data_IF_930423700638
#
_entry.id   IF_930423700638
#
_cell.length_a   1.000
_cell.length_b   1.000
_cell.length_c   1.000
_cell.angle_alpha   90.00
_cell.angle_beta   90.00
_cell.angle_gamma   90.00
#
_symmetry.space_group_name_H-M   'P 1'
#
loop_
_entity.id
_entity.type
_entity.pdbx_description
1 polymer ?
#
# COMPACT_ATOMS: atom_id res chain seq x y z
N UNK A 1 22.95 -7.92 -10.53
CA UNK A 1 22.24 -8.04 -8.47
C UNK A 1 20.90 -8.57 -9.19
N UNK A 2 20.22 -9.88 -9.12
CA UNK A 2 19.36 -10.24 -9.83
C UNK A 2 18.88 -10.82 -8.14
N UNK A 3 19.36 -11.30 -7.63
CA UNK A 3 19.38 -12.81 -6.34
C UNK A 3 18.47 -11.88 -4.83
N UNK A 4 18.45 -10.36 -4.59
CA UNK A 4 18.24 -9.95 -3.53
C UNK A 4 16.75 -10.09 -2.75
N UNK A 5 15.63 -10.10 -3.81
CA UNK A 5 14.46 -10.41 -4.26
C UNK A 5 13.87 -12.04 -3.77
N UNK A 6 14.68 -12.99 -4.37
CA UNK A 6 14.38 -14.37 -4.14
C UNK A 6 14.91 -14.89 -2.87
N UNK A 7 15.89 -13.85 -2.07
CA UNK A 7 16.43 -14.64 -0.86
C UNK A 7 15.29 -14.01 -0.04
N UNK A 8 14.83 -12.63 -0.35
CA UNK A 8 13.65 -12.53 0.46
C UNK A 8 12.67 -13.15 0.52
N UNK A 9 12.20 -13.49 -0.58
CA UNK A 9 11.18 -14.57 -0.82
C UNK A 9 11.44 -16.10 0.04
N UNK A 10 12.29 -16.10 0.05
CA UNK A 10 12.78 -17.51 0.50
C UNK A 10 12.70 -17.50 1.74
N UNK A 11 13.10 -16.45 2.49
CA UNK A 11 13.56 -16.01 3.95
C UNK A 11 11.76 -15.96 4.53
N UNK A 12 10.83 -15.62 3.57
CA UNK A 12 9.39 -15.20 4.11
C UNK A 12 8.89 -16.75 3.73
N UNK A 13 9.17 -17.13 2.94
CA UNK A 13 8.29 -18.77 2.95
C UNK A 13 8.91 -20.22 3.97
N UNK A 14 10.04 -19.83 4.40
CA UNK A 14 10.82 -20.41 5.42
C UNK A 14 10.31 -19.88 6.48
N UNK A 15 9.61 -18.60 7.14
CA UNK A 15 8.93 -18.48 8.29
C UNK A 15 7.26 -19.13 8.43
N UNK A 16 7.32 -18.98 7.26
CA UNK A 16 5.37 -19.04 6.77
C UNK A 16 5.06 -20.75 7.16
N UNK A 17 5.70 -21.24 8.49
CA UNK A 17 5.01 -22.48 8.97
C UNK A 17 4.73 -22.02 10.11
N UNK A 18 5.35 -20.97 10.41
CA UNK A 18 4.75 -20.10 11.75
C UNK A 18 4.34 -18.85 11.38
N UNK A 19 3.87 -18.64 10.01
CA UNK A 19 3.09 -17.29 10.10
C UNK A 19 2.07 -17.13 10.52
N UNK A 20 1.47 -16.29 11.43
CA UNK A 20 0.12 -15.94 11.91
C UNK A 20 -0.04 -14.64 10.67
N UNK A 21 -1.79 -14.79 10.89
CA UNK A 21 -2.54 -14.19 9.76
C UNK A 21 -2.43 -12.87 9.87
N UNK A 22 -2.31 -12.24 8.71
CA UNK A 22 -1.72 -10.61 8.51
C UNK A 22 -3.08 -10.04 9.48
N UNK A 23 -2.39 -8.98 10.36
CA UNK A 23 -3.73 -8.41 11.23
C UNK A 23 -3.86 -7.33 10.16
N UNK A 24 -5.13 -6.93 9.76
CA UNK A 24 -5.77 -6.25 8.52
C UNK A 24 -6.94 -5.08 9.64
N UNK A 25 -6.65 -5.36 11.07
CA UNK A 25 -7.34 -3.95 12.09
C UNK A 25 -6.22 -3.26 12.43
N UNK A 26 -5.70 -2.47 11.56
CA UNK A 26 -4.96 -1.19 11.76
C UNK A 26 -5.26 0.22 11.28
N UNK A 27 -4.50 1.48 11.29
CA UNK A 27 -4.63 2.63 10.51
C UNK A 27 -3.18 3.23 10.77
N UNK A 28 -2.77 3.66 9.56
CA UNK A 28 -1.36 3.95 9.28
C UNK A 28 -1.27 5.27 9.08
N UNK A 29 -0.52 6.79 9.52
CA UNK A 29 -0.48 7.62 9.38
C UNK A 29 1.07 8.00 9.23
N UNK A 30 1.18 8.40 7.96
CA UNK A 30 2.79 8.27 7.52
C UNK A 30 3.31 9.81 6.86
N UNK A 31 4.83 9.89 5.88
CA UNK A 31 5.25 10.61 5.31
C UNK A 31 5.23 10.09 4.17
N UNK A 32 5.33 10.06 2.71
CA UNK A 32 5.46 9.63 1.63
C UNK A 32 6.73 10.54 0.66
N UNK A 33 7.20 9.69 -0.15
CA UNK A 33 7.98 10.52 -0.83
C UNK A 33 8.14 9.71 -2.65
N UNK A 34 7.92 10.24 -3.49
CA UNK A 34 7.54 9.61 -4.89
C UNK A 34 8.61 10.24 -5.38
N UNK A 35 9.94 10.63 -5.08
CA UNK A 35 11.02 11.36 -5.51
C UNK A 35 11.17 12.15 -6.25
N UNK A 36 9.88 13.11 -6.67
CA UNK A 36 9.82 14.37 -7.17
C UNK A 36 8.93 14.97 -6.01
N UNK A 37 8.54 14.88 -4.92
CA UNK A 37 7.92 15.42 -3.93
C UNK A 37 7.41 14.78 -2.72
N UNK A 38 7.26 15.59 -1.67
CA UNK A 38 7.17 14.88 -0.44
C UNK A 38 5.47 15.07 0.13
N UNK A 39 4.74 14.33 0.92
CA UNK A 39 3.25 13.73 0.92
C UNK A 39 2.87 13.31 1.83
N UNK A 40 2.19 13.30 2.69
CA UNK A 40 1.34 12.45 3.34
C UNK A 40 0.65 11.06 3.34
N UNK A 41 0.49 10.08 3.84
CA UNK A 41 -0.18 8.75 3.49
C UNK A 41 -0.91 8.70 4.69
N UNK A 42 -2.09 8.22 4.19
CA UNK A 42 -3.35 7.18 5.64
C UNK A 42 -3.49 6.11 4.96
N UNK A 43 -3.76 5.08 5.83
CA UNK A 43 -4.08 4.04 5.47
C UNK A 43 -4.97 3.54 6.14
N UNK A 44 -6.48 2.76 6.43
CA UNK A 44 -6.68 2.49 7.37
C UNK A 44 -7.33 1.04 6.83
N UNK A 45 -7.25 -0.20 7.24
CA UNK A 45 -7.87 -1.98 7.01
C UNK A 45 -8.68 -1.89 8.16
N UNK A 46 -9.39 -2.70 7.95
CA UNK A 46 -10.46 -4.02 8.90
C UNK A 46 -10.97 -4.72 8.38
N UNK A 47 -10.94 -5.72 9.30
CA UNK A 47 -11.75 -6.94 9.05
C UNK A 47 -13.08 -6.57 9.29
N UNK A 48 -13.92 -7.44 8.69
CA UNK A 48 -15.48 -7.36 8.07
C UNK A 48 -16.06 -8.03 8.78
N UNK A 49 -16.22 -9.45 8.11
CA UNK A 49 -16.57 -10.37 8.13
C UNK A 49 -15.20 -12.02 8.02
N UNK A 50 -15.18 -12.66 8.66
CA UNK A 50 -14.06 -14.04 8.64
C UNK A 50 -13.03 -13.90 8.35
N UNK A 51 -12.44 -13.74 7.16
CA UNK A 51 -11.03 -13.40 6.01
C UNK A 51 -11.34 -12.36 5.46
N UNK A 52 -12.50 -11.69 5.13
CA UNK A 52 -12.92 -10.55 4.91
C UNK A 52 -12.33 -9.01 5.21
N UNK A 53 -11.44 -8.12 4.52
CA UNK A 53 -11.06 -7.03 4.99
C UNK A 53 -11.53 -6.17 4.20
N UNK A 54 -11.60 -4.96 4.42
CA UNK A 54 -11.65 -3.39 4.05
C UNK A 54 -10.59 -2.89 4.22
N UNK A 55 -9.99 -2.05 3.19
CA UNK A 55 -9.27 -1.23 2.86
C UNK A 55 -9.21 0.37 2.04
N UNK A 56 -8.78 1.21 2.66
CA UNK A 56 -8.78 2.34 2.34
C UNK A 56 -7.02 3.06 1.90
N UNK A 57 -6.62 3.51 1.09
CA UNK A 57 -5.44 4.15 1.01
C UNK A 57 -5.32 5.69 0.30
N UNK A 58 -4.88 6.35 0.81
CA UNK A 58 -4.79 7.88 0.52
C UNK A 58 -3.49 8.40 0.56
N UNK A 59 -2.92 8.93 -0.98
CA UNK A 59 -1.00 9.49 -0.89
C UNK A 59 -1.29 10.55 -1.59
N UNK A 60 -1.46 11.35 -0.80
CA UNK A 60 -1.36 12.72 -1.02
C UNK A 60 0.46 13.75 -0.83
N UNK A 61 0.60 13.89 -2.45
CA UNK A 61 2.01 13.79 -2.76
C UNK A 61 1.98 15.54 -3.26
N UNK A 62 3.14 16.60 -2.72
CA UNK A 62 3.53 18.17 -3.41
C UNK A 62 4.59 17.90 -4.28
N UNK A 63 5.01 18.07 -5.27
CA UNK A 63 5.68 18.63 -5.83
C UNK A 63 6.29 19.97 -6.14
N UNK A 64 7.38 20.47 -5.39
CA UNK A 64 7.82 21.99 -5.45
C UNK A 64 8.17 22.08 -6.98
N UNK A 65 7.79 23.15 -7.55
CA UNK A 65 7.75 23.39 -8.97
C UNK A 65 8.60 24.95 -8.99
N UNK A 66 9.70 25.51 -9.63
CA UNK A 66 9.48 27.13 -9.76
C UNK A 66 8.54 27.89 -10.10
N UNK A 67 7.34 27.62 -9.96
CA UNK A 67 6.44 28.38 -10.81
C UNK A 67 5.12 27.85 -9.56
N UNK A 68 4.52 26.74 -9.47
CA UNK A 68 3.29 26.77 -8.90
C UNK A 68 3.57 25.25 -8.46
N UNK A 69 3.55 24.62 -7.10
CA UNK A 69 3.31 23.12 -6.74
C UNK A 69 2.40 22.46 -7.40
N UNK A 70 2.72 21.50 -7.71
CA UNK A 70 1.55 20.60 -8.35
C UNK A 70 1.87 19.56 -6.71
N UNK A 71 -0.10 19.49 -6.86
CA UNK A 71 -0.40 18.09 -5.63
C UNK A 71 -1.40 17.11 -6.35
N UNK A 72 -0.76 16.25 -6.29
CA UNK A 72 -1.70 14.55 -6.10
C UNK A 72 -2.46 14.32 -5.51
N UNK A 73 -3.49 13.49 -5.26
CA UNK A 73 -4.07 12.55 -4.59
C UNK A 73 -4.64 11.45 -4.98
N UNK A 74 -3.53 9.90 -4.52
CA UNK A 74 -4.34 8.59 -4.66
C UNK A 74 -5.03 8.30 -3.94
N UNK A 75 -6.26 7.50 -3.91
CA UNK A 75 -6.99 6.97 -3.78
C UNK A 75 -7.23 5.97 -3.75
N UNK A 76 -7.62 4.87 -2.77
CA UNK A 76 -7.99 3.80 -3.34
C UNK A 76 -8.45 2.89 -1.99
N UNK A 77 -10.01 2.53 -2.82
CA UNK A 77 -10.86 1.73 -1.58
C UNK A 77 -10.77 0.17 -2.33
N UNK A 78 -10.70 -0.59 -1.33
CA UNK A 78 -10.28 -2.13 -1.40
C UNK A 78 -11.27 -3.12 -0.42
N UNK A 79 -12.06 -3.87 -1.07
CA UNK A 79 -12.74 -5.07 -0.68
C UNK A 79 -11.63 -6.21 -0.53
N UNK A 80 -11.35 -7.22 0.29
CA UNK A 80 -10.35 -8.15 0.31
C UNK A 80 -10.56 -9.46 0.89
N UNK A 81 -9.90 -10.49 0.18
CA UNK A 81 -10.04 -11.98 1.15
C UNK A 81 -8.72 -12.01 1.38
N UNK A 82 -8.58 -12.71 2.38
CA UNK A 82 -6.89 -13.88 2.62
C UNK A 82 -7.52 -14.99 3.38
N UNK A 83 -6.99 -15.64 2.80
CA UNK A 83 -7.11 -17.25 2.69
C UNK A 83 -5.52 -17.77 3.25
N UNK A 84 -5.00 -17.95 5.05
CA UNK A 84 -4.04 -17.55 5.30
C UNK A 84 -3.07 -16.77 4.88
N UNK A 85 -1.63 -17.28 4.10
CA UNK A 85 -0.54 -16.10 3.62
C UNK A 85 -1.00 -15.52 2.19
N UNK A 86 -2.23 -15.97 1.53
CA UNK A 86 -2.28 -15.45 0.40
C UNK A 86 -3.40 -14.46 0.51
N UNK A 87 -3.54 -13.09 0.03
CA UNK A 87 -4.59 -12.18 -0.24
C UNK A 87 -5.21 -11.77 -2.03
N UNK A 88 -6.66 -11.47 -1.75
CA UNK A 88 -6.80 -10.86 -3.29
C UNK A 88 -7.44 -9.40 -2.49
N UNK A 89 -7.31 -8.99 -3.49
CA UNK A 89 -8.24 -7.31 -3.43
C UNK A 89 -8.88 -6.92 -4.48
N UNK A 90 -10.14 -6.15 -4.46
CA UNK A 90 -10.49 -5.47 -5.52
C UNK A 90 -10.97 -4.55 -5.43
N UNK A 91 -10.98 -2.98 -6.07
CA UNK A 91 -11.88 -1.94 -5.70
C UNK A 91 -11.73 -0.87 -6.26
N UNK A 92 -12.01 0.44 -6.55
CA UNK A 92 -11.80 1.41 -6.79
C UNK A 92 -10.67 2.54 -6.87
N UNK A 93 -10.60 3.34 -7.71
CA UNK A 93 -9.18 3.76 -7.57
C UNK A 93 -9.37 5.42 -7.78
N UNK A 94 -9.33 6.46 -7.42
CA UNK A 94 -9.14 7.98 -7.71
C UNK A 94 -7.59 8.46 -7.80
N UNK A 95 -7.56 9.17 -8.80
CA UNK A 95 -6.19 9.89 -9.01
C UNK A 95 -6.59 11.43 -9.43
N UNK A 96 -6.45 12.37 -8.35
CA UNK A 96 -6.40 14.00 -8.89
C UNK A 96 -5.33 14.31 -8.76
N UNK A 97 -5.13 15.14 -9.51
CA UNK A 97 -3.85 16.18 -9.86
C UNK A 97 -4.06 17.30 -10.04
N UNK A 98 -3.43 18.53 -9.37
CA UNK A 98 -3.83 19.66 -9.27
C UNK A 98 -2.49 20.97 -9.83
N UNK A 99 -2.74 21.08 -10.93
CA UNK A 99 -1.24 22.03 -11.53
C UNK A 99 -2.45 23.95 -11.21
N UNK A 100 -3.20 24.11 -12.62
CA UNK A 100 -3.57 25.34 -12.71
C UNK A 100 -5.13 25.13 -12.40
N UNK A 101 -5.65 23.60 -13.06
CA UNK A 101 -6.77 23.47 -13.08
C UNK A 101 -6.32 21.73 -12.19
N UNK A 102 -7.43 21.37 -11.37
CA UNK A 102 -7.60 19.84 -10.83
C UNK A 102 -8.16 19.10 -11.74
N UNK A 103 -8.11 17.61 -12.25
CA UNK A 103 -8.08 16.88 -13.09
C UNK A 103 -8.41 15.56 -12.38
N UNK A 104 -9.49 14.78 -12.54
CA UNK A 104 -10.45 13.87 -11.69
C UNK A 104 -10.20 12.35 -12.46
N UNK A 105 -9.47 11.55 -12.05
CA UNK A 105 -9.71 10.65 -12.99
C UNK A 105 -10.03 9.21 -11.89
N UNK A 106 -11.14 7.98 -12.45
CA UNK A 106 -11.41 7.19 -11.59
C UNK A 106 -11.20 6.25 -12.52
N UNK A 107 -10.70 4.61 -11.67
CA UNK A 107 -10.93 3.66 -12.35
C UNK A 107 -10.76 2.48 -10.87
N UNK A 108 -10.54 1.43 -11.43
CA UNK A 108 -10.52 -0.19 -10.53
C UNK A 108 -9.42 -0.70 -10.49
N UNK A 109 -9.18 -1.22 -9.62
CA UNK A 109 -8.00 -1.91 -8.84
C UNK A 109 -8.12 -3.25 -8.35
N UNK A 110 -7.67 -4.43 -8.76
CA UNK A 110 -7.04 -5.75 -8.48
C UNK A 110 -6.10 -6.21 -8.47
N UNK A 111 -5.93 -6.66 -6.54
CA UNK A 111 -4.24 -6.77 -6.40
C UNK A 111 -4.35 -8.86 -5.87
N UNK A 112 -3.77 -8.85 -6.33
CA UNK A 112 -3.20 -10.53 -5.49
C UNK A 112 -1.62 -10.67 -4.88
N UNK A 113 -1.98 -11.13 -4.00
CA UNK A 113 -0.38 -11.31 -3.25
C UNK A 113 -0.10 -12.23 -1.97
N UNK A 114 0.84 -11.86 -0.72
CA UNK A 114 1.17 -12.81 0.36
C UNK A 114 1.10 -11.43 0.84
N UNK A 115 0.66 -12.15 2.53
CA UNK A 115 0.67 -11.17 3.57
C UNK A 115 0.89 -12.14 4.86
N UNK A 116 1.53 -11.81 5.97
CA UNK A 116 1.51 -12.24 7.44
C UNK A 116 2.48 -11.77 8.33
N UNK A 117 2.69 -12.82 8.96
CA UNK A 117 3.45 -11.89 10.09
C UNK A 117 4.45 -12.92 11.14
N UNK A 118 4.80 -13.03 11.97
CA UNK A 118 5.53 -13.58 13.16
C UNK A 118 5.45 -12.50 13.96
N UNK A 119 4.69 -12.59 15.54
CA UNK A 119 4.85 -11.90 16.96
C UNK A 119 4.70 -10.55 16.05
N UNK A 120 5.41 -9.45 16.69
CA UNK A 120 5.61 -8.61 16.42
C UNK A 120 5.82 -7.58 14.97
N UNK A 121 6.56 -8.75 14.04
CA UNK A 121 6.80 -8.06 12.49
C UNK A 121 5.69 -8.97 11.59
N UNK A 122 5.24 -7.91 10.74
CA UNK A 122 4.56 -7.93 10.14
C UNK A 122 4.89 -7.84 8.68
N UNK A 123 4.44 -8.11 7.23
CA UNK A 123 4.79 -7.95 6.10
C UNK A 123 3.55 -8.34 4.93
N UNK A 124 3.66 -7.66 3.96
CA UNK A 124 2.29 -7.84 3.03
C UNK A 124 3.20 -6.97 1.55
N UNK A 125 3.19 -8.10 0.90
CA UNK A 125 3.92 -8.41 -0.82
C UNK A 125 2.67 -8.51 -1.79
N UNK A 126 2.63 -7.60 -2.61
CA UNK A 126 0.77 -7.83 -3.37
C UNK A 126 1.26 -6.99 -5.17
N UNK A 127 0.91 -7.62 -5.55
CA UNK A 127 1.56 -6.98 -6.98
C UNK A 127 -0.52 -7.18 -8.15
N UNK A 128 -0.71 -6.53 -9.17
CA UNK A 128 -2.03 -6.33 -9.45
C UNK A 128 -2.14 -5.69 -11.08
N UNK A 129 -3.17 -5.16 -11.20
CA UNK A 129 -3.54 -3.84 -12.27
C UNK A 129 -4.47 -2.87 -11.63
N UNK A 130 -3.70 -1.94 -12.06
CA UNK A 130 -4.68 -0.51 -11.72
C UNK A 130 -5.30 0.16 -12.78
N UNK A 131 -6.21 0.08 -13.75
CA UNK A 131 -7.28 0.62 -14.94
C UNK A 131 -7.63 2.15 -14.50
N UNK A 132 -6.79 2.81 -14.59
CA UNK A 132 -7.20 4.51 -14.96
C UNK A 132 -6.50 5.21 -16.36
N UNK A 133 -7.40 6.23 -16.48
CA UNK A 133 -7.36 7.16 -17.65
C UNK A 133 -7.49 6.25 -18.70
N UNK A 134 -8.15 4.99 -19.26
CA UNK A 134 -8.55 4.28 -20.21
C UNK A 134 -7.05 3.22 -20.66
N UNK A 135 -6.15 3.30 -19.64
CA UNK A 135 -5.02 2.56 -19.41
C UNK A 135 -4.80 1.75 -18.49
N UNK A 136 -3.87 0.19 -19.09
CA UNK A 136 -3.63 -0.26 -17.61
C UNK A 136 -2.41 -0.46 -17.19
N UNK A 137 -2.13 -0.17 -16.16
CA UNK A 137 -1.09 0.00 -15.04
C UNK A 137 -0.86 -1.32 -14.15
N UNK A 138 0.87 -1.18 -14.08
CA UNK A 138 1.09 -2.27 -13.30
C UNK A 138 1.30 -1.68 -12.00
N UNK A 139 0.88 -2.39 -10.56
CA UNK A 139 0.93 -2.22 -9.27
C UNK A 139 1.73 -3.38 -8.45
N UNK A 140 2.70 -2.77 -8.05
CA UNK A 140 3.15 -3.03 -6.70
C UNK A 140 3.10 -3.03 -5.47
N UNK A 141 2.70 -3.15 -4.49
CA UNK A 141 2.99 -3.25 -3.33
C UNK A 141 3.96 -3.70 -2.47
N UNK A 142 4.59 -3.43 -1.45
CA UNK A 142 5.31 -4.10 -0.23
C UNK A 142 5.27 -3.39 1.02
N UNK A 143 4.82 -4.04 1.75
CA UNK A 143 4.58 -3.02 3.19
C UNK A 143 5.20 -4.09 4.33
N UNK A 144 5.54 -3.29 5.62
CA UNK A 144 6.44 -4.12 6.46
C UNK A 144 5.75 -3.03 7.66
N UNK A 145 5.54 -3.71 8.81
CA UNK A 145 5.58 -2.94 10.32
C UNK A 145 6.00 -3.87 11.10
N UNK A 146 6.40 -3.73 12.43
CA UNK A 146 6.87 -3.46 13.59
C UNK A 146 5.91 -3.28 14.75
N UNK A 147 5.42 -3.55 15.59
CA UNK A 147 4.72 -3.57 16.68
C UNK A 147 5.66 -3.20 18.07
N UNK A 148 5.01 -2.50 18.58
CA UNK A 148 6.12 -2.10 19.89
C UNK A 148 5.34 -2.41 20.67
N UNK A 149 3.55 -2.34 20.83
CA UNK A 149 3.02 -3.34 21.45
C UNK A 149 1.36 -3.44 20.76
N UNK A 150 0.32 -4.07 21.30
CA UNK A 150 -0.70 -4.31 20.30
C UNK A 150 -1.43 -3.36 19.72
N UNK A 151 -1.11 -2.07 20.11
CA UNK A 151 -1.75 -1.24 19.74
C UNK A 151 -1.08 -0.16 18.76
N UNK A 152 0.03 0.36 18.99
CA UNK A 152 1.05 0.89 18.50
C UNK A 152 2.60 0.29 17.59
N UNK A 153 2.52 0.66 16.60
CA UNK A 153 3.66 0.12 15.79
C UNK A 153 4.38 0.90 15.06
N UNK A 154 5.36 0.63 14.14
CA UNK A 154 5.69 1.82 12.42
C UNK A 154 5.43 1.17 11.75
N UNK A 155 5.67 1.39 10.61
CA UNK A 155 5.03 0.95 9.31
C UNK A 155 6.04 1.60 7.58
N UNK A 156 6.27 0.77 6.96
CA UNK A 156 7.09 0.96 6.30
C UNK A 156 6.81 0.58 4.65
N UNK A 157 6.61 0.91 4.15
CA UNK A 157 5.76 0.98 2.97
C UNK A 157 6.40 1.18 1.19
N UNK A 158 6.31 0.54 -0.17
CA UNK A 158 6.72 0.89 -1.22
C UNK A 158 5.26 0.65 -1.82
N UNK A 159 5.12 1.34 -3.02
CA UNK A 159 4.18 1.71 -4.05
C UNK A 159 4.32 1.69 -4.68
N UNK A 160 5.07 0.73 -5.97
CA UNK A 160 5.34 1.09 -7.32
C UNK A 160 4.14 0.85 -8.25
N UNK A 161 3.68 2.68 -8.79
CA UNK A 161 3.02 2.32 -9.72
C UNK A 161 3.07 2.70 -10.98
N UNK A 162 4.26 2.19 -11.77
CA UNK A 162 4.95 2.12 -12.90
C UNK A 162 4.96 3.47 -13.51
N UNK A 163 4.73 3.51 -14.86
CA UNK A 163 5.04 4.95 -15.36
C UNK A 163 3.86 5.92 -15.20
N UNK A 164 2.90 5.73 -13.96
CA UNK A 164 1.63 6.49 -14.06
C UNK A 164 2.28 7.64 -12.37
N UNK A 165 2.84 7.03 -11.96
CA UNK A 165 3.00 7.89 -10.75
C UNK A 165 4.59 7.61 -10.40
N UNK A 166 5.44 6.56 -10.72
CA UNK A 166 6.41 6.24 -10.06
C UNK A 166 6.25 5.38 -8.78
N UNK A 167 7.92 4.93 -7.88
CA UNK A 167 7.64 4.95 -7.18
C UNK A 167 7.39 5.92 -5.72
N UNK A 168 6.20 5.54 -4.48
CA UNK A 168 6.28 5.98 -3.73
C UNK A 168 7.12 4.91 -2.13
N UNK A 169 7.91 5.73 -1.44
CA UNK A 169 8.00 5.25 -0.21
C UNK A 169 7.33 5.70 0.52
N UNK A 170 6.72 4.79 1.37
CA UNK A 170 6.22 5.60 2.66
C UNK A 170 6.96 4.79 4.18
N UNK A 171 6.79 6.04 4.99
CA UNK A 171 6.87 5.96 6.52
C UNK A 171 6.19 6.65 7.75
N UNK A 172 5.41 5.32 8.25
CA UNK A 172 4.61 5.81 9.09
C UNK A 172 4.27 5.24 10.52
N UNK A 173 3.38 5.73 11.57
CA UNK A 173 2.91 5.01 12.66
C UNK A 173 1.47 3.89 12.34
N UNK A 174 1.87 3.03 12.76
CA UNK A 174 0.69 2.45 12.76
C UNK A 174 -0.07 2.07 14.23
N UNK A 175 -0.92 2.15 13.96
CA UNK A 175 -1.94 1.87 15.26
C UNK A 175 -2.94 0.71 14.78
N UNK A 176 -2.69 0.08 15.83
CA UNK A 176 -3.59 -1.43 16.01
C UNK A 176 -4.88 -1.64 16.82
N UNK A 177 -6.23 -2.50 16.29
CA UNK A 177 -7.04 -2.44 17.15
C UNK A 177 -7.98 -3.93 17.03
#
# INVERSE_FOLDING_TARGET
MKYPMVILLLAFLSSATQAEQYRWDYMDIGVSNDGLGKGMTFTVASHTVSNFFARANLMRNQQKTTTKPISSLYSFYTIGYQYWIIYAEAGVSQYDICWYACMDYSGDLAMLGLAGGSGKLQAKLGTGRLNLMEQQWLIVEADASYSFNDNLGISLGITDLDELGGKVTKLGIRLCW
#
